data_IF_128151925085
#
_entry.id   IF_128151925085
#
_cell.length_a   1.000
_cell.length_b   1.000
_cell.length_c   1.000
_cell.angle_alpha   90.00
_cell.angle_beta   90.00
_cell.angle_gamma   90.00
#
_symmetry.space_group_name_H-M   'P 1'
#
loop_
_entity.id
_entity.type
_entity.pdbx_description
1 polymer ?
#
# COMPACT_ATOMS: atom_id res chain seq x y z
N UNK A 1 -2.01 25.97 8.71
CA UNK A 1 -0.89 25.80 8.01
C UNK A 1 -1.94 26.37 6.56
N UNK A 2 -1.73 27.35 5.81
CA UNK A 2 -2.36 27.51 4.37
C UNK A 2 -1.48 26.95 3.51
N UNK A 3 -0.39 26.87 3.86
CA UNK A 3 0.03 25.66 2.17
C UNK A 3 0.29 24.35 2.76
N UNK A 4 -0.86 23.92 3.57
CA UNK A 4 -0.71 22.14 3.28
C UNK A 4 -2.13 22.33 2.36
N UNK A 5 -1.77 21.62 1.21
CA UNK A 5 -2.83 21.27 0.58
C UNK A 5 -4.11 20.02 1.43
N UNK A 6 -4.92 20.64 1.08
CA UNK A 6 -6.59 19.89 1.52
C UNK A 6 -6.44 18.39 1.25
N UNK A 7 -5.72 17.59 0.17
CA UNK A 7 -5.64 16.73 -0.33
C UNK A 7 -4.22 15.63 0.27
N UNK A 8 -3.32 16.08 1.28
CA UNK A 8 -2.34 15.63 2.07
C UNK A 8 -3.10 14.33 3.15
N UNK A 9 -3.86 13.24 2.43
CA UNK A 9 -4.49 12.52 3.30
C UNK A 9 -3.68 11.04 2.44
N UNK A 10 -2.17 11.17 1.58
CA UNK A 10 -1.77 9.54 1.30
C UNK A 10 -1.75 8.94 1.81
N UNK A 11 -1.17 9.28 3.59
CA UNK A 11 -1.13 8.25 4.25
C UNK A 11 -1.91 7.31 4.86
N UNK A 12 -3.24 8.34 4.89
CA UNK A 12 -4.27 7.81 5.11
C UNK A 12 -5.04 6.71 4.45
N UNK A 13 -5.36 7.25 3.11
CA UNK A 13 -5.27 6.17 1.67
C UNK A 13 -4.43 4.86 1.66
N UNK A 14 -3.11 5.26 1.95
CA UNK A 14 -2.06 4.04 2.23
C UNK A 14 -2.67 3.39 3.18
N UNK A 15 -3.18 3.44 4.55
CA UNK A 15 -3.61 2.49 5.58
C UNK A 15 -4.89 1.72 5.63
N UNK A 16 -6.20 2.61 4.56
CA UNK A 16 -7.47 2.00 4.14
C UNK A 16 -7.72 0.58 3.75
N UNK A 17 -6.20 0.63 2.86
CA UNK A 17 -6.45 -0.79 2.11
C UNK A 17 -6.64 -1.94 3.58
N UNK A 18 -6.04 -1.59 3.99
CA UNK A 18 -5.74 -2.77 5.58
C UNK A 18 -6.85 -2.84 6.13
N UNK A 19 -7.99 -1.65 6.83
CA UNK A 19 -8.81 -1.49 6.75
C UNK A 19 -10.27 -2.43 6.53
N UNK A 20 -10.00 -1.94 5.06
CA UNK A 20 -10.53 -2.55 4.04
C UNK A 20 -10.93 -4.80 4.04
N UNK A 21 -9.49 -4.57 3.96
CA UNK A 21 -9.00 -6.61 4.06
C UNK A 21 -9.42 -6.69 5.36
N UNK A 22 -9.23 -6.03 6.49
CA UNK A 22 -9.72 -6.76 7.49
C UNK A 22 -11.47 -7.05 7.88
N UNK A 23 -12.30 -6.15 7.50
CA UNK A 23 -13.18 -5.27 8.14
C UNK A 23 -14.31 -6.46 6.40
N UNK A 24 -13.88 -6.35 5.12
CA UNK A 24 -14.88 -6.08 4.11
C UNK A 24 -14.29 -7.41 3.43
N UNK A 25 -13.02 -8.09 3.60
CA UNK A 25 -12.57 -8.67 2.53
C UNK A 25 -11.71 -10.13 2.87
N UNK A 26 -12.65 -10.75 3.79
CA UNK A 26 -12.34 -11.69 4.37
C UNK A 26 -11.18 -12.06 5.74
N UNK A 27 -10.85 -10.84 6.03
CA UNK A 27 -9.79 -10.86 7.10
C UNK A 27 -8.67 -11.11 6.34
N UNK A 28 -7.63 -11.60 7.24
CA UNK A 28 -6.36 -12.20 7.59
C UNK A 28 -6.68 -13.12 8.38
N UNK A 29 -6.24 -14.79 7.76
CA UNK A 29 -5.98 -15.60 8.56
C UNK A 29 -4.58 -16.22 9.09
N UNK A 30 -3.94 -15.56 8.44
CA UNK A 30 -2.35 -16.01 9.05
C UNK A 30 -1.58 -14.95 9.12
N UNK A 31 -0.38 -14.43 10.14
CA UNK A 31 0.49 -13.58 10.21
C UNK A 31 1.58 -12.86 8.97
N UNK A 32 1.37 -14.62 8.52
CA UNK A 32 2.31 -14.58 6.88
C UNK A 32 1.74 -14.30 6.07
N UNK A 33 0.08 -14.47 6.03
CA UNK A 33 -0.76 -13.58 5.18
C UNK A 33 -0.79 -12.38 4.89
N UNK A 34 -0.65 -11.72 6.53
CA UNK A 34 -1.09 -10.17 6.49
C UNK A 34 0.57 -9.67 5.88
N UNK A 35 1.57 -10.18 6.60
CA UNK A 35 2.87 -9.85 5.91
C UNK A 35 3.28 -9.48 4.38
N UNK A 36 2.61 -10.73 3.85
CA UNK A 36 2.70 -10.56 2.52
C UNK A 36 1.66 -9.37 1.87
N UNK A 37 0.74 -9.66 2.66
CA UNK A 37 -0.21 -8.53 1.97
C UNK A 37 0.67 -7.28 2.26
N UNK A 38 1.16 -6.92 3.39
CA UNK A 38 1.22 -5.75 3.97
C UNK A 38 3.23 -5.59 2.47
N UNK A 39 3.57 -6.02 2.20
CA UNK A 39 5.06 -6.12 1.25
C UNK A 39 4.62 -5.60 0.28
N UNK A 40 3.72 -6.11 -0.58
CA UNK A 40 3.24 -5.74 -2.07
C UNK A 40 2.81 -4.29 -1.94
N UNK A 41 1.99 -3.95 -0.70
CA UNK A 41 1.10 -2.85 -0.82
C UNK A 41 2.34 -1.65 0.04
N UNK A 42 3.11 -1.87 0.46
CA UNK A 42 4.72 -1.65 1.00
C UNK A 42 5.46 -0.91 -0.58
N UNK A 43 5.99 -1.40 -1.29
CA UNK A 43 6.88 -1.83 -2.48
C UNK A 43 5.62 -0.68 -3.45
N UNK A 44 4.28 -1.23 -3.84
CA UNK A 44 3.87 -0.45 -4.78
C UNK A 44 3.12 1.18 -4.43
N UNK A 45 3.06 1.22 -2.96
CA UNK A 45 3.08 3.01 -2.62
C UNK A 45 4.30 3.90 -2.25
N UNK A 46 5.07 3.05 -2.14
CA UNK A 46 6.80 3.56 -2.31
C UNK A 46 6.93 4.02 -3.69
N UNK A 47 6.54 2.89 -4.74
CA UNK A 47 7.19 3.64 -5.50
C UNK A 47 6.52 4.66 -6.32
N UNK A 48 4.66 4.67 -6.27
CA UNK A 48 4.31 5.72 -6.09
C UNK A 48 4.91 7.13 -5.83
N UNK A 49 5.05 7.02 -4.30
CA UNK A 49 5.69 8.27 -3.85
C UNK A 49 6.92 8.70 -4.43
N UNK A 50 7.55 7.85 -5.25
CA UNK A 50 8.94 8.29 -5.78
C UNK A 50 8.58 8.23 -7.25
N UNK A 51 7.42 8.92 -7.75
CA UNK A 51 6.38 8.98 -9.19
C UNK A 51 6.91 7.52 -9.95
N UNK A 52 7.21 6.57 -9.65
CA UNK A 52 7.35 5.36 -10.08
C UNK A 52 5.95 4.16 -10.58
N UNK A 53 5.99 4.08 -11.57
CA UNK A 53 4.93 2.99 -12.00
C UNK A 53 4.95 1.49 -11.11
N UNK A 54 3.81 1.78 -10.15
CA UNK A 54 3.66 0.54 -9.20
C UNK A 54 3.46 -1.19 -10.17
N UNK A 55 3.27 -1.01 -10.79
CA UNK A 55 3.44 -2.22 -11.69
C UNK A 55 4.61 -2.82 -12.10
N UNK A 56 5.58 -1.93 -13.07
CA UNK A 56 6.78 -2.06 -12.93
C UNK A 56 7.92 -2.29 -11.63
N UNK A 57 7.98 -1.74 -10.70
CA UNK A 57 7.99 -1.26 -9.13
C UNK A 57 7.62 -3.47 -8.54
N UNK A 58 6.65 -3.85 -8.69
CA UNK A 58 6.09 -5.32 -8.58
C UNK A 58 6.60 -5.77 -9.36
N UNK A 59 6.72 -5.77 -10.78
CA UNK A 59 7.83 -6.78 -11.88
C UNK A 59 8.84 -6.87 -11.11
N UNK A 60 9.37 -5.80 -11.12
CA UNK A 60 10.94 -5.91 -11.07
C UNK A 60 11.38 -6.75 -9.88
N UNK A 61 10.12 -6.97 -8.22
CA UNK A 61 10.55 -7.72 -6.98
C UNK A 61 10.76 -8.90 -7.39
N UNK A 62 9.35 -9.40 -8.32
CA UNK A 62 9.64 -10.59 -8.99
C UNK A 62 10.37 -11.64 -9.45
N UNK A 63 11.08 -10.49 -10.51
CA UNK A 63 11.90 -11.00 -11.52
C UNK A 63 13.46 -11.29 -10.87
N UNK A 64 13.58 -10.71 -9.33
CA UNK A 64 14.69 -10.72 -8.47
C UNK A 64 14.62 -12.56 -8.15
#
# INVERSE_FOLDING_TARGET
>A
NPDVPYDNNASERGIRKIKVKQKVSGCFRTEKGANTFMNVHSVAETAKKNGNSKYKAILAVLEQ
#
